data_IF_113551311730
#
_entry.id   IF_113551311730
#
_cell.length_a   1.000
_cell.length_b   1.000
_cell.length_c   1.000
_cell.angle_alpha   90.00
_cell.angle_beta   90.00
_cell.angle_gamma   90.00
#
_symmetry.space_group_name_H-M   'P 1'
#
loop_
_entity.id
_entity.type
_entity.pdbx_description
1 polymer ?
#
# COMPACT_ATOMS: atom_id res chain seq x y z
N UNK A 1 6.80 31.76 30.34
CA UNK A 1 6.21 32.02 28.98
C UNK A 1 6.13 33.23 28.32
N UNK A 2 5.56 34.10 28.77
CA UNK A 2 5.01 35.50 28.09
C UNK A 2 6.98 36.54 27.78
N UNK A 3 6.98 36.14 29.15
CA UNK A 3 8.63 36.93 29.28
C UNK A 3 9.44 36.12 28.13
N UNK A 4 9.61 34.68 28.42
CA UNK A 4 10.72 34.30 27.22
C UNK A 4 10.62 34.55 25.71
N UNK A 5 9.38 34.86 25.47
CA UNK A 5 8.66 34.67 24.07
C UNK A 5 8.73 36.31 23.81
N UNK A 6 8.98 37.64 25.14
CA UNK A 6 8.82 38.74 24.59
C UNK A 6 7.48 39.96 24.53
N UNK A 7 6.51 39.06 24.73
CA UNK A 7 5.20 39.18 24.37
C UNK A 7 4.09 39.73 25.95
N UNK A 8 3.11 40.75 26.04
CA UNK A 8 2.36 40.80 26.74
C UNK A 8 1.54 39.68 27.29
N UNK A 9 0.93 39.41 28.75
CA UNK A 9 0.55 38.14 29.26
C UNK A 9 -0.89 38.18 28.91
N UNK A 10 -1.63 39.47 28.59
CA UNK A 10 -2.89 38.73 27.89
C UNK A 10 -2.78 38.35 26.74
N UNK A 11 -1.67 38.40 25.64
CA UNK A 11 -1.75 37.86 24.52
C UNK A 11 -1.13 36.65 24.97
N UNK A 12 -0.34 36.76 25.67
CA UNK A 12 0.18 34.73 25.92
C UNK A 12 -1.05 34.13 26.49
N UNK A 13 -2.04 34.89 27.37
CA UNK A 13 -3.48 34.10 27.77
C UNK A 13 -4.30 33.81 26.53
N UNK A 14 -4.64 34.50 25.06
CA UNK A 14 -5.17 34.45 24.32
C UNK A 14 -4.68 32.81 23.30
N UNK A 15 -3.24 33.10 23.44
CA UNK A 15 -2.81 31.75 22.59
C UNK A 15 -2.76 30.41 23.55
N UNK A 16 -2.74 30.49 24.91
CA UNK A 16 -3.37 29.30 25.84
C UNK A 16 -4.97 29.18 25.91
N UNK A 17 -6.02 30.05 25.46
CA UNK A 17 -7.31 30.18 25.77
C UNK A 17 -7.62 28.55 24.58
N UNK A 18 -8.27 27.84 25.64
CA UNK A 18 -9.10 26.70 25.45
C UNK A 18 -10.32 27.37 24.79
N UNK A 19 -10.79 26.70 23.46
CA UNK A 19 -11.66 27.15 22.62
C UNK A 19 -12.74 26.36 22.32
N UNK A 20 -13.68 26.56 22.11
CA UNK A 20 -15.16 25.30 21.85
C UNK A 20 -14.67 25.10 20.28
N UNK A 21 -13.91 25.88 19.48
CA UNK A 21 -13.80 25.92 18.17
C UNK A 21 -13.29 24.54 17.49
N UNK A 22 -12.81 24.15 18.37
CA UNK A 22 -11.89 22.55 18.05
C UNK A 22 -10.58 23.31 17.13
N UNK A 23 -9.79 21.80 16.75
CA UNK A 23 -8.44 22.16 15.95
C UNK A 23 -8.07 22.33 14.65
N UNK A 24 -9.62 22.72 13.59
CA UNK A 24 -9.90 23.36 12.54
C UNK A 24 -11.05 24.28 12.68
N UNK A 25 -10.28 25.88 12.37
CA UNK A 25 -10.74 26.94 12.62
C UNK A 25 -10.92 27.27 11.20
N UNK A 26 -12.32 27.74 10.98
CA UNK A 26 -12.34 28.73 9.62
C UNK A 26 -12.12 29.78 9.38
N UNK A 27 -11.76 30.27 8.31
CA UNK A 27 -10.76 31.99 7.79
C UNK A 27 -11.86 32.02 7.05
N UNK A 28 -12.45 33.43 7.56
CA UNK A 28 -13.33 34.33 6.89
C UNK A 28 -12.65 35.33 5.52
N UNK A 29 -11.54 35.37 5.67
CA UNK A 29 -11.17 35.71 4.52
C UNK A 29 -10.09 35.02 4.38
N UNK A 30 -9.86 35.00 2.83
CA UNK A 30 -8.40 34.55 2.08
C UNK A 30 -7.52 34.36 2.59
N UNK A 31 -6.98 32.92 3.11
CA UNK A 31 -5.41 32.47 4.11
C UNK A 31 -4.43 33.35 3.28
N UNK A 32 -3.89 34.31 3.50
CA UNK A 32 -2.92 34.73 2.90
C UNK A 32 -1.46 34.37 3.47
N UNK A 33 -0.69 33.26 2.13
CA UNK A 33 0.58 32.87 2.21
C UNK A 33 1.48 33.21 1.08
N UNK A 34 3.21 32.51 1.82
CA UNK A 34 3.97 33.02 0.25
C UNK A 34 3.74 31.66 0.05
N UNK A 35 3.87 31.49 -1.93
CA UNK A 35 3.72 30.09 -2.70
C UNK A 35 4.46 31.19 -3.29
N UNK A 36 5.42 30.20 -4.10
CA UNK A 36 6.36 30.49 -5.54
C UNK A 36 5.00 30.46 -6.41
N UNK A 37 5.47 31.02 -7.61
CA UNK A 37 4.71 31.21 -8.58
C UNK A 37 5.11 29.94 -9.96
N UNK A 38 3.76 29.15 -9.95
CA UNK A 38 3.74 27.82 -10.26
C UNK A 38 4.54 27.32 -11.57
N UNK A 39 4.95 28.82 -12.17
CA UNK A 39 6.50 27.88 -13.57
C UNK A 39 7.64 27.83 -13.14
N UNK A 40 8.16 28.12 -11.56
CA UNK A 40 9.06 27.53 -11.06
C UNK A 40 9.33 26.28 -10.57
N UNK A 41 8.30 25.77 -10.25
CA UNK A 41 7.78 24.15 -9.56
C UNK A 41 8.20 23.60 -10.61
N UNK A 42 7.68 23.56 -11.95
CA UNK A 42 8.13 22.53 -12.72
C UNK A 42 9.49 22.66 -13.26
N UNK A 43 10.56 23.29 -12.84
CA UNK A 43 11.89 23.64 -13.07
C UNK A 43 12.50 22.56 -11.71
N UNK A 44 12.01 23.09 -10.43
CA UNK A 44 12.95 22.88 -9.40
C UNK A 44 12.63 20.90 -9.30
N UNK A 45 11.32 19.94 -9.63
CA UNK A 45 10.91 18.90 -9.20
C UNK A 45 12.09 18.24 -10.85
N UNK A 46 12.64 18.81 -11.56
CA UNK A 46 13.21 18.24 -12.92
C UNK A 46 14.50 18.22 -12.51
N UNK A 47 15.03 18.86 -11.62
CA UNK A 47 16.27 19.08 -11.04
C UNK A 47 16.48 18.23 -9.70
N UNK A 48 15.92 18.25 -8.66
CA UNK A 48 15.87 16.90 -7.72
C UNK A 48 15.69 15.50 -8.27
N UNK A 49 15.09 15.32 -9.34
CA UNK A 49 15.18 14.09 -9.89
C UNK A 49 16.57 13.54 -10.46
N UNK A 50 17.58 14.78 -10.75
CA UNK A 50 18.96 14.34 -11.34
C UNK A 50 19.96 14.58 -10.89
N UNK A 51 19.75 15.19 -9.32
CA UNK A 51 20.52 15.48 -8.25
C UNK A 51 20.63 14.17 -6.88
N UNK A 52 20.18 12.89 -7.45
CA UNK A 52 20.74 11.71 -6.70
C UNK A 52 21.81 11.08 -6.61
N UNK A 53 22.86 11.55 -6.55
CA UNK A 53 23.84 11.02 -6.49
C UNK A 53 25.23 12.29 -6.09
N UNK A 54 25.95 12.38 -5.23
CA UNK A 54 26.64 13.02 -5.00
C UNK A 54 26.87 14.79 -4.27
N UNK A 55 27.52 14.74 -3.36
CA UNK A 55 27.08 15.39 -1.93
C UNK A 55 26.98 15.58 -0.83
N UNK A 56 28.18 15.27 0.43
CA UNK A 56 28.03 15.44 0.81
C UNK A 56 28.22 17.49 1.67
N UNK A 57 27.04 17.64 2.00
CA UNK A 57 26.86 18.90 2.14
C UNK A 57 25.36 19.71 3.70
N UNK A 58 26.07 19.12 5.20
CA UNK A 58 25.26 18.42 6.14
C UNK A 58 24.04 19.23 6.64
N UNK A 59 23.63 20.20 5.85
CA UNK A 59 22.70 21.39 6.80
C UNK A 59 21.42 21.83 5.65
N UNK A 60 21.39 21.88 4.06
CA UNK A 60 20.31 21.95 3.62
C UNK A 60 19.30 20.98 3.25
N UNK A 61 19.58 19.80 3.06
CA UNK A 61 18.93 18.86 2.35
C UNK A 61 17.86 18.45 3.04
N UNK A 62 18.18 18.31 4.47
CA UNK A 62 17.22 17.76 5.41
C UNK A 62 15.72 18.21 5.54
N UNK A 63 16.12 20.06 5.47
CA UNK A 63 15.12 21.22 5.92
C UNK A 63 13.95 21.14 4.38
N UNK A 64 14.51 20.33 2.93
CA UNK A 64 13.95 20.20 1.45
C UNK A 64 13.37 19.31 1.69
N UNK A 65 13.17 18.00 2.63
CA UNK A 65 12.95 16.80 1.99
C UNK A 65 11.79 16.77 1.80
N UNK A 66 11.40 15.61 0.82
CA UNK A 66 10.37 15.61 -0.05
C UNK A 66 9.69 14.45 1.18
N UNK A 67 8.32 15.07 1.23
CA UNK A 67 7.29 14.78 2.20
C UNK A 67 5.89 14.11 1.38
N UNK A 68 5.43 14.60 0.06
CA UNK A 68 4.58 14.43 -0.30
C UNK A 68 5.01 13.14 -1.93
N UNK A 69 4.32 12.48 -1.74
CA UNK A 69 4.59 11.62 -3.01
C UNK A 69 2.67 10.97 -3.68
N UNK A 70 2.39 11.88 -5.09
CA UNK A 70 0.99 11.11 -5.14
C UNK A 70 1.63 8.83 -5.74
N UNK A 71 0.14 8.80 -5.07
CA UNK A 71 0.28 7.18 -5.28
C UNK A 71 -0.59 6.67 -6.24
N UNK A 72 -1.79 7.29 -6.60
CA UNK A 72 -2.94 7.40 -6.95
C UNK A 72 -2.50 7.47 -8.95
N UNK A 73 -1.59 7.09 -9.08
CA UNK A 73 -0.79 7.00 -10.83
C UNK A 73 -0.79 5.58 -11.78
N UNK A 74 -1.68 5.75 -12.52
CA UNK A 74 -1.63 3.76 -13.22
C UNK A 74 -0.27 3.95 -13.57
N UNK A 75 0.32 5.31 -14.14
CA UNK A 75 1.37 5.39 -14.98
C UNK A 75 2.77 4.81 -14.25
N UNK A 76 2.65 4.68 -13.17
CA UNK A 76 3.74 5.08 -12.27
C UNK A 76 3.47 3.06 -11.18
N UNK A 77 2.90 2.28 -12.18
CA UNK A 77 2.02 1.15 -11.28
C UNK A 77 3.48 0.35 -11.28
N UNK A 78 3.38 -0.38 -9.94
CA UNK A 78 5.05 -1.44 -9.96
C UNK A 78 4.44 -2.47 -10.50
N UNK A 79 2.86 -2.94 -10.42
CA UNK A 79 2.36 -4.44 -10.67
C UNK A 79 1.01 -3.98 -11.60
N UNK A 80 0.91 -4.04 -13.20
CA UNK A 80 0.04 -3.90 -14.02
C UNK A 80 -0.31 -4.79 -14.57
N UNK A 81 -2.23 -5.08 -14.71
CA UNK A 81 -2.73 -6.19 -15.34
C UNK A 81 -4.23 -5.86 -15.97
N UNK A 82 -4.02 -5.41 -17.32
CA UNK A 82 -5.38 -4.85 -17.90
C UNK A 82 -6.81 -5.56 -17.71
N UNK A 83 -6.67 -6.52 -17.48
CA UNK A 83 -7.89 -7.44 -16.95
C UNK A 83 -7.82 -7.62 -15.27
N UNK A 84 -7.10 -7.31 -14.12
CA UNK A 84 -7.07 -7.49 -13.02
C UNK A 84 -7.01 -6.11 -12.40
N UNK A 85 -6.21 -5.09 -12.58
CA UNK A 85 -6.03 -4.09 -11.80
C UNK A 85 -4.74 -3.64 -11.92
N UNK A 86 -3.97 -2.69 -10.67
CA UNK A 86 -2.67 -2.05 -11.13
C UNK A 86 -2.84 -2.09 -8.84
N UNK A 87 -1.12 -2.18 -8.63
CA UNK A 87 -0.57 -1.22 -7.53
C UNK A 87 0.39 -0.19 -8.00
N UNK A 88 0.58 0.15 -6.66
CA UNK A 88 1.51 0.86 -6.33
C UNK A 88 1.91 1.71 -5.03
N UNK A 89 3.10 0.94 -4.97
CA UNK A 89 3.44 0.89 -3.57
C UNK A 89 4.81 1.63 -3.65
N UNK A 90 4.52 2.78 -2.34
CA UNK A 90 5.56 3.61 -2.64
C UNK A 90 6.29 3.16 -0.83
N UNK A 91 7.88 2.90 -1.43
CA UNK A 91 8.63 2.72 -0.20
C UNK A 91 9.78 3.58 0.13
N UNK A 92 10.46 3.44 0.85
CA UNK A 92 12.10 4.17 1.18
C UNK A 92 12.59 4.54 -0.15
N UNK A 93 12.64 3.83 -1.20
CA UNK A 93 13.22 4.38 -2.55
C UNK A 93 12.26 5.40 -3.29
N UNK A 94 11.10 5.56 -3.39
CA UNK A 94 10.13 6.54 -3.88
C UNK A 94 10.06 7.64 -3.37
N UNK A 95 10.22 7.70 -1.74
CA UNK A 95 10.12 8.49 -0.51
C UNK A 95 11.19 8.72 0.09
N UNK A 96 12.17 8.90 0.25
CA UNK A 96 13.16 8.63 1.38
C UNK A 96 13.02 8.91 2.95
N UNK A 97 11.96 9.45 3.43
CA UNK A 97 11.80 9.72 4.66
C UNK A 97 10.95 8.46 5.43
N UNK A 98 11.02 7.65 4.43
CA UNK A 98 9.85 6.37 4.80
C UNK A 98 10.83 5.41 5.66
N UNK A 99 12.55 5.87 5.26
CA UNK A 99 13.47 5.17 6.32
C UNK A 99 13.47 5.60 7.32
N UNK A 100 13.23 6.71 7.80
CA UNK A 100 12.99 7.03 8.98
C UNK A 100 12.17 6.75 9.72
N UNK A 101 10.62 6.41 9.56
CA UNK A 101 9.63 6.36 10.17
C UNK A 101 9.34 4.60 9.49
N UNK A 102 10.45 4.40 9.55
CA UNK A 102 10.03 2.76 9.05
C UNK A 102 8.53 2.20 8.54
N UNK A 103 7.62 2.78 7.86
CA UNK A 103 6.69 2.77 6.94
C UNK A 103 6.72 2.70 5.82
N UNK A 104 5.69 2.04 4.64
CA UNK A 104 5.30 2.63 3.44
C UNK A 104 3.83 2.50 3.17
N UNK A 105 3.77 2.69 1.96
CA UNK A 105 2.24 2.75 1.15
C UNK A 105 2.15 2.06 0.31
N UNK A 106 0.82 1.38 0.10
CA UNK A 106 0.14 1.16 -1.11
C UNK A 106 -1.06 1.25 -1.79
N UNK A 107 -1.31 1.65 -3.03
CA UNK A 107 -2.40 1.95 -3.71
C UNK A 107 -2.83 0.99 -4.15
N UNK A 108 -3.63 0.06 -4.20
CA UNK A 108 -4.14 -0.96 -5.24
C UNK A 108 -5.75 -0.50 -5.69
N UNK A 109 -5.72 -1.23 -6.84
CA UNK A 109 -7.13 -1.08 -7.45
C UNK A 109 -7.28 -2.50 -8.29
N UNK A 110 -8.37 -2.99 -8.04
CA UNK A 110 -8.73 -4.19 -8.70
C UNK A 110 -10.57 -3.99 -9.63
N UNK A 111 -10.24 -4.85 -11.23
CA UNK A 111 -11.09 -4.83 -11.61
C UNK A 111 -12.30 -5.71 -11.12
N UNK A 112 -13.54 -5.60 -11.27
CA UNK A 112 -14.68 -6.34 -11.18
C UNK A 112 -13.93 -8.57 -11.09
N UNK A 113 -14.45 -8.42 -9.61
CA UNK A 113 -14.18 -9.87 -10.03
C UNK A 113 -12.32 -10.52 -9.66
N UNK A 114 -11.46 -9.75 -10.14
CA UNK A 114 -10.24 -9.90 -10.14
C UNK A 114 -9.83 -10.31 -8.78
N UNK A 115 -8.91 -10.66 -8.72
CA UNK A 115 -7.85 -11.31 -7.01
C UNK A 115 -6.57 -10.08 -7.14
N UNK A 116 -6.74 -9.72 -5.93
CA UNK A 116 -5.40 -10.20 -5.22
C UNK A 116 -5.21 -11.54 -4.37
N UNK A 117 -4.02 -12.30 -5.00
CA UNK A 117 -3.57 -13.25 -4.80
C UNK A 117 -3.18 -13.77 -3.52
N UNK A 118 -3.15 -14.77 -3.44
CA UNK A 118 -3.08 -15.54 -1.85
C UNK A 118 -1.43 -15.20 -1.60
N UNK A 119 -1.28 -13.97 -0.47
CA UNK A 119 0.52 -14.16 -0.42
C UNK A 119 0.23 -13.57 1.44
N UNK A 120 1.75 -13.44 1.84
CA UNK A 120 1.81 -13.03 2.75
C UNK A 120 2.91 -12.11 2.88
N UNK A 121 3.10 -11.30 4.07
CA UNK A 121 4.11 -10.15 3.98
C UNK A 121 5.34 -11.09 4.98
N UNK A 122 6.51 -11.24 4.83
CA UNK A 122 7.42 -11.80 5.75
C UNK A 122 8.15 -10.65 7.14
N UNK A 123 7.89 -9.17 6.92
CA UNK A 123 8.72 -8.23 7.41
C UNK A 123 7.37 -6.98 7.72
N UNK A 124 6.12 -6.96 7.41
CA UNK A 124 5.49 -6.19 7.86
C UNK A 124 3.88 -6.40 8.16
N UNK A 125 3.37 -5.41 9.04
CA UNK A 125 1.68 -5.87 8.97
C UNK A 125 1.37 -5.20 7.94
N UNK A 126 -0.05 -5.24 7.49
CA UNK A 126 -0.59 -4.75 6.40
C UNK A 126 -1.98 -3.92 7.05
N UNK A 127 -2.06 -2.87 7.12
CA UNK A 127 -3.69 -1.98 7.22
C UNK A 127 -3.99 -1.20 6.13
N UNK A 128 -5.08 -2.35 5.97
CA UNK A 128 -5.60 -2.24 4.72
C UNK A 128 -6.89 -1.26 4.73
N UNK A 129 -7.22 0.20 4.07
CA UNK A 129 -8.33 1.16 4.45
C UNK A 129 -8.90 1.00 2.74
N UNK A 130 -10.22 0.81 2.80
CA UNK A 130 -11.00 0.50 1.39
C UNK A 130 -11.68 2.19 1.15
N UNK A 131 -11.14 2.66 -0.30
CA UNK A 131 -11.32 3.85 -0.50
C UNK A 131 -12.84 3.73 -1.24
N UNK A 132 -13.07 3.09 -2.38
CA UNK A 132 -13.82 2.48 -2.88
C UNK A 132 -14.42 1.52 -3.13
N UNK A 133 -15.81 1.07 -3.35
CA UNK A 133 -16.21 -0.10 -3.77
C UNK A 133 -16.17 -1.67 -2.69
N UNK A 134 -16.12 -2.66 -3.32
CA UNK A 134 -15.65 -3.94 -2.29
C UNK A 134 -15.67 -5.19 -2.29
N UNK A 135 -15.05 -5.83 -1.45
CA UNK A 135 -14.33 -7.02 -2.07
C UNK A 135 -14.51 -8.46 -0.84
N UNK A 136 -14.35 -9.13 -1.45
CA UNK A 136 -14.14 -10.87 -0.06
C UNK A 136 -12.71 -10.63 0.20
N UNK A 137 -12.26 -10.54 1.78
CA UNK A 137 -10.74 -10.62 2.17
C UNK A 137 -11.19 -11.63 3.15
N UNK A 138 -9.93 -12.78 2.70
CA UNK A 138 -9.46 -13.55 3.54
C UNK A 138 -8.15 -13.68 4.66
N UNK A 139 -8.31 -14.11 5.70
CA UNK A 139 -7.04 -13.94 6.05
C UNK A 139 -6.94 -15.32 6.96
N UNK A 140 -5.69 -16.21 6.63
CA UNK A 140 -5.26 -17.30 7.45
C UNK A 140 -4.18 -17.04 8.41
N UNK A 141 -4.12 -17.58 9.76
CA UNK A 141 -3.52 -17.35 11.00
C UNK A 141 -1.91 -18.89 10.69
N UNK A 142 -1.28 -18.49 11.34
CA UNK A 142 -0.05 -19.28 11.07
C UNK A 142 -0.44 -20.79 11.74
N UNK A 143 -1.82 -21.16 11.73
CA UNK A 143 -1.69 -22.47 12.05
C UNK A 143 -2.98 -22.97 11.39
N UNK A 144 -2.94 -22.26 9.93
CA UNK A 144 -4.14 -22.67 8.83
C UNK A 144 -5.24 -22.47 9.18
N UNK A 145 -5.75 -21.37 10.18
CA UNK A 145 -7.06 -21.17 10.82
C UNK A 145 -7.91 -19.77 10.19
N UNK A 146 -8.64 -19.99 9.09
CA UNK A 146 -8.96 -18.81 8.96
C UNK A 146 -9.91 -17.88 9.12
N UNK A 147 -8.98 -16.90 10.48
CA UNK A 147 -9.09 -15.97 11.53
C UNK A 147 -10.19 -14.85 10.91
N UNK A 148 -10.24 -14.81 9.51
CA UNK A 148 -10.99 -13.38 8.68
C UNK A 148 -11.20 -14.01 7.79
N UNK A 149 -12.78 -13.86 6.77
CA UNK A 149 -13.42 -14.28 6.31
C UNK A 149 -14.82 -13.54 6.00
N UNK A 150 -14.24 -12.33 5.32
CA UNK A 150 -15.04 -10.96 5.45
C UNK A 150 -15.59 -10.50 3.75
N UNK A 151 -16.67 -9.66 3.84
CA UNK A 151 -16.97 -8.74 2.79
C UNK A 151 -16.11 -7.25 3.72
N UNK A 152 -15.51 -6.77 2.70
CA UNK A 152 -14.39 -5.24 3.09
C UNK A 152 -15.71 -4.49 2.19
N UNK A 153 -15.84 -3.20 2.08
CA UNK A 153 -16.42 -2.35 1.77
C UNK A 153 -15.60 -0.83 2.10
N UNK A 154 -15.98 0.10 1.33
CA UNK A 154 -15.45 1.41 1.23
C UNK A 154 -15.59 1.96 2.94
N UNK A 155 -14.80 2.51 3.16
CA UNK A 155 -14.61 3.32 4.16
C UNK A 155 -14.37 2.38 5.38
N UNK A 156 -14.22 1.25 5.44
CA UNK A 156 -14.00 0.18 6.68
C UNK A 156 -12.09 0.28 6.37
N UNK A 157 -11.44 0.11 7.57
CA UNK A 157 -10.33 -0.43 7.85
C UNK A 157 -10.15 -1.62 8.50
N UNK A 158 -9.18 -2.82 7.91
CA UNK A 158 -8.44 -4.11 8.67
C UNK A 158 -7.10 -3.77 8.62
N UNK A 159 -6.62 -5.07 9.40
CA UNK A 159 -5.53 -5.18 9.86
C UNK A 159 -5.15 -6.82 9.19
N UNK A 160 -4.11 -7.23 8.25
CA UNK A 160 -4.00 -8.29 8.31
C UNK A 160 -1.97 -8.25 9.20
N UNK A 161 -2.16 -9.33 9.93
CA UNK A 161 -0.73 -9.01 10.99
C UNK A 161 0.84 -9.97 9.55
N UNK A 162 1.35 -9.27 9.89
CA UNK A 162 3.12 -10.16 9.35
C UNK A 162 2.82 -11.53 9.64
N UNK A 163 3.38 -12.24 8.45
CA UNK A 163 3.64 -14.09 8.11
C UNK A 163 1.61 -14.52 8.35
N UNK A 164 0.69 -13.57 7.89
CA UNK A 164 -0.81 -14.22 7.81
C UNK A 164 -0.59 -13.71 6.44
N UNK A 165 -1.66 -15.20 5.87
CA UNK A 165 -1.81 -15.67 4.52
C UNK A 165 -3.02 -14.68 4.39
N UNK A 166 -3.23 -13.38 3.64
CA UNK A 166 -4.18 -13.32 2.73
C UNK A 166 -4.63 -13.12 1.33
N UNK A 167 -5.78 -12.94 1.11
CA UNK A 167 -5.99 -12.97 -0.27
C UNK A 167 -7.48 -11.76 -0.63
N UNK A 168 -7.51 -11.04 -1.72
CA UNK A 168 -8.96 -10.06 -1.65
C UNK A 168 -9.61 -10.45 -3.21
N UNK A 169 -10.83 -11.01 -3.19
CA UNK A 169 -11.50 -10.80 -4.20
C UNK A 169 -12.32 -9.37 -4.36
N UNK A 170 -12.52 -8.95 -5.54
CA UNK A 170 -13.18 -7.70 -5.82
C UNK A 170 -14.44 -8.48 -6.17
N UNK A 171 -15.29 -7.18 -5.52
CA UNK A 171 -16.69 -7.52 -5.86
C UNK A 171 -17.16 -7.12 -7.19
N UNK A 172 -18.47 -7.22 -7.72
CA UNK A 172 -18.90 -6.94 -8.73
C UNK A 172 -18.05 -5.24 -9.64
N UNK A 173 -18.41 -4.77 -8.77
CA UNK A 173 -18.26 -3.23 -9.27
C UNK A 173 -16.66 -2.81 -9.21
N UNK A 174 -15.46 -3.82 -8.85
CA UNK A 174 -14.22 -3.55 -8.55
C UNK A 174 -14.08 -3.15 -6.90
N UNK A 175 -13.06 -3.06 -6.96
CA UNK A 175 -12.29 -2.69 -5.37
C UNK A 175 -11.26 -1.50 -5.44
N UNK A 176 -11.17 -0.67 -4.31
CA UNK A 176 -9.93 0.85 -4.59
C UNK A 176 -9.55 0.33 -3.00
N UNK A 177 -8.51 0.26 -2.43
CA UNK A 177 -7.75 0.47 -1.24
C UNK A 177 -6.48 1.10 -1.14
N UNK A 178 -5.96 1.63 -0.31
CA UNK A 178 -4.93 2.02 0.31
C UNK A 178 -4.24 0.97 1.60
N UNK A 179 -2.89 0.26 1.45
CA UNK A 179 -2.66 0.03 2.75
C UNK A 179 -1.30 0.62 2.93
N UNK A 180 -1.30 0.58 4.77
CA UNK A 180 -0.36 1.23 5.62
C UNK A 180 0.29 -0.21 5.97
N UNK A 181 1.86 -0.46 5.83
CA UNK A 181 2.69 -1.15 5.97
C UNK A 181 3.39 -0.63 6.96
N UNK A 182 4.01 -1.49 8.06
CA UNK A 182 4.65 -1.42 9.43
C UNK A 182 6.94 -1.68 9.15
N UNK A 183 6.78 -1.13 7.64
CA UNK A 183 8.27 -1.38 7.17
C UNK A 183 8.69 -0.30 6.08
N UNK A 184 9.70 -0.01 5.84
CA UNK A 184 10.13 1.27 4.80
C UNK A 184 10.23 0.43 3.17
N UNK A 185 10.54 -0.87 3.91
CA UNK A 185 10.79 -1.83 1.87
C UNK A 185 9.88 -3.13 2.77
N UNK A 186 7.86 -3.41 2.62
CA UNK A 186 7.83 -4.12 2.93
C UNK A 186 7.99 -5.45 1.55
N UNK A 187 8.50 -6.43 1.86
CA UNK A 187 8.30 -8.20 1.24
C UNK A 187 7.48 -8.91 1.31
N UNK A 188 6.95 -9.07 0.35
CA UNK A 188 5.77 -10.19 0.36
C UNK A 188 5.61 -11.27 -0.73
N UNK A 189 4.90 -12.19 -0.33
CA UNK A 189 5.86 -13.47 -1.28
C UNK A 189 4.26 -14.46 -1.43
N UNK A 190 4.10 -14.07 -2.67
CA UNK A 190 3.16 -14.72 -3.20
C UNK A 190 3.12 -16.81 -3.36
N UNK A 191 1.78 -16.97 -2.80
CA UNK A 191 1.69 -18.57 -3.31
C UNK A 191 1.69 -18.93 -4.53
N UNK A 192 1.08 -18.46 -5.12
CA UNK A 192 0.61 -18.94 -6.54
C UNK A 192 1.20 -17.60 -7.56
N UNK A 193 1.44 -18.21 -9.00
CA UNK A 193 1.88 -17.07 -10.11
C UNK A 193 3.11 -17.22 -10.15
N UNK A 194 3.94 -16.75 -11.07
CA UNK A 194 5.04 -16.25 -11.97
C UNK A 194 6.34 -16.28 -10.72
N UNK A 195 6.44 -15.77 -9.84
CA UNK A 195 7.60 -15.36 -8.97
C UNK A 195 6.60 -15.58 -7.80
N UNK A 196 5.88 -16.84 -7.31
CA UNK A 196 5.50 -17.47 -6.26
C UNK A 196 6.46 -18.65 -5.76
N UNK A 197 5.70 -18.85 -4.42
CA UNK A 197 6.41 -20.23 -3.89
C UNK A 197 6.27 -21.42 -4.53
N UNK A 198 5.03 -21.91 -5.12
CA UNK A 198 5.02 -22.58 -5.76
C UNK A 198 6.00 -22.79 -7.37
N UNK A 199 6.41 -22.14 -7.47
CA UNK A 199 7.32 -21.63 -8.96
C UNK A 199 8.56 -22.32 -8.20
N UNK A 200 9.06 -21.79 -6.65
CA UNK A 200 10.43 -22.01 -6.24
C UNK A 200 10.47 -23.38 -5.97
N UNK A 201 9.61 -24.24 -5.57
CA UNK A 201 9.81 -25.64 -5.35
C UNK A 201 9.87 -26.81 -6.29
N UNK A 202 11.06 -27.73 -5.99
CA UNK A 202 11.04 -28.57 -7.17
C UNK A 202 9.86 -29.24 -7.17
N UNK A 203 9.29 -29.91 -7.96
CA UNK A 203 8.26 -30.70 -8.70
C UNK A 203 7.93 -31.49 -7.67
N UNK A 204 9.21 -33.24 -7.57
CA UNK A 204 8.84 -34.09 -6.58
C UNK A 204 8.60 -33.92 -5.42
N UNK A 205 9.47 -32.87 -4.48
CA UNK A 205 8.56 -32.43 -2.64
C UNK A 205 7.05 -32.01 -3.07
N UNK A 206 6.95 -31.06 -4.19
CA UNK A 206 5.55 -30.90 -4.38
C UNK A 206 4.63 -31.77 -4.11
N UNK A 207 4.86 -32.74 -5.30
CA UNK A 207 3.95 -33.57 -5.17
C UNK A 207 3.95 -34.54 -4.34
N UNK A 208 4.65 -35.19 -3.59
CA UNK A 208 5.16 -35.90 -2.08
C UNK A 208 4.64 -35.24 -0.85
N UNK A 209 4.37 -33.97 -0.97
CA UNK A 209 3.59 -33.16 0.64
C UNK A 209 2.28 -33.13 0.17
N UNK A 210 1.81 -32.30 -1.09
CA UNK A 210 0.32 -32.85 -1.24
C UNK A 210 -0.59 -33.97 -1.48
N UNK A 211 0.43 -34.75 -1.84
CA UNK A 211 0.11 -36.28 -2.21
C UNK A 211 -0.77 -36.21 -3.36
N UNK A 212 -0.16 -35.29 -4.47
CA UNK A 212 -0.56 -35.81 -5.72
C UNK A 212 0.05 -36.04 -6.70
N UNK A 213 -0.19 -36.90 -8.31
CA UNK A 213 0.81 -36.76 -9.48
C UNK A 213 1.33 -35.62 -9.81
N UNK A 214 2.47 -35.75 -10.38
CA UNK A 214 3.37 -34.95 -10.86
C UNK A 214 2.91 -33.69 -11.90
N UNK A 215 1.84 -34.87 -12.54
CA UNK A 215 1.33 -33.43 -13.80
C UNK A 215 -0.07 -32.73 -12.93
N UNK A 216 -0.51 -33.05 -12.01
CA UNK A 216 -1.02 -31.99 -10.99
C UNK A 216 -0.26 -30.63 -10.51
N UNK A 217 0.96 -31.49 -9.92
CA UNK A 217 2.07 -30.58 -9.47
C UNK A 217 2.26 -29.78 -10.84
N UNK A 218 2.55 -30.07 -11.31
CA UNK A 218 3.15 -29.54 -12.88
C UNK A 218 1.82 -28.37 -12.99
N UNK A 219 0.71 -28.62 -12.81
CA UNK A 219 -0.35 -27.83 -13.50
C UNK A 219 -0.50 -26.52 -12.06
N UNK A 220 -0.68 -26.56 -10.52
CA UNK A 220 -0.33 -26.21 -9.80
C UNK A 220 0.81 -24.94 -9.69
N UNK A 221 1.85 -25.56 -10.33
CA UNK A 221 3.28 -24.52 -10.88
C UNK A 221 3.01 -23.22 -11.79
N UNK A 222 2.23 -23.85 -13.11
CA UNK A 222 2.34 -23.26 -14.23
C UNK A 222 0.92 -22.74 -14.68
N UNK A 223 -0.34 -23.16 -14.17
CA UNK A 223 -1.48 -22.70 -14.78
C UNK A 223 -1.63 -21.18 -14.72
N UNK A 224 -0.74 -20.46 -13.92
CA UNK A 224 -1.05 -19.03 -13.84
C UNK A 224 0.54 -18.14 -13.76
N UNK A 225 1.65 -18.85 -14.65
CA UNK A 225 2.48 -18.29 -14.32
C UNK A 225 3.32 -17.47 -15.22
N UNK A 226 2.31 -16.66 -15.95
CA UNK A 226 2.19 -15.29 -16.70
C UNK A 226 1.79 -14.39 -15.92
N UNK A 227 0.85 -14.54 -14.73
CA UNK A 227 0.18 -13.72 -14.13
C UNK A 227 1.16 -13.38 -12.66
N UNK A 228 1.41 -12.08 -12.24
CA UNK A 228 2.07 -11.71 -10.75
C UNK A 228 1.07 -10.80 -10.02
N UNK A 229 0.87 -11.29 -8.50
CA UNK A 229 -0.07 -10.62 -7.49
C UNK A 229 -1.37 -10.15 -8.26
N UNK A 230 -1.80 -9.81 -9.36
CA UNK A 230 -3.15 -9.47 -9.83
C UNK A 230 -3.66 -10.71 -10.90
N UNK A 231 -4.38 -11.21 -10.38
CA UNK A 231 -5.02 -12.41 -11.22
C UNK A 231 -6.48 -11.94 -11.64
N UNK A 232 -6.44 -11.97 -13.06
CA UNK A 232 -7.75 -11.97 -13.80
C UNK A 232 -8.86 -12.72 -13.28
N UNK A 233 -10.40 -12.77 -13.43
CA UNK A 233 -11.41 -13.87 -13.46
C UNK A 233 -10.83 -14.61 -13.84
N UNK A 234 -11.25 -15.61 -14.06
CA UNK A 234 -11.00 -17.17 -14.64
C UNK A 234 -12.26 -17.20 -14.99
N UNK A 235 -12.50 -17.42 -16.28
CA UNK A 235 -13.72 -17.95 -17.09
C UNK A 235 -14.68 -18.94 -16.45
N UNK A 236 -13.88 -19.72 -15.44
CA UNK A 236 -14.60 -21.40 -14.98
C UNK A 236 -15.21 -20.85 -13.65
N UNK A 237 -16.20 -20.88 -13.71
CA UNK A 237 -17.10 -20.47 -12.37
C UNK A 237 -16.92 -21.78 -11.71
N UNK A 238 -16.25 -22.11 -10.45
CA UNK A 238 -16.36 -22.99 -9.34
C UNK A 238 -17.67 -22.73 -8.62
N UNK A 239 -18.59 -24.11 -9.20
CA UNK A 239 -20.06 -24.33 -8.57
C UNK A 239 -19.29 -25.29 -7.39
N UNK A 240 -19.12 -24.91 -5.77
CA UNK A 240 -19.14 -25.65 -5.14
C UNK A 240 -20.50 -25.93 -4.68
N UNK A 241 -21.11 -27.08 -5.28
CA UNK A 241 -21.70 -27.97 -5.00
C UNK A 241 -20.87 -28.70 -3.41
N UNK A 242 -21.15 -28.30 -2.39
CA UNK A 242 -21.90 -29.22 -1.66
C UNK A 242 -22.49 -28.89 0.04
#
# INVERSE_FOLDING_TARGET
MAEAIGILVDLMRKIQRKEERGVLVNVEEEMRTIVPDEEQEGRDVRVNKEMGNNGNETNGEFCSIRLLQAIDRIGDADVFSKKAGWLNKITEDKLPLLRLVDLSAEKGSLQPNAFLVPHWSVNAHSIIYVTQGEGHLQVVDNQGRGVFNVNIKQGQLTVVPQYYACMIRAGSSGINWVTFMTSSQPMRTPIVGRLSTFTALPLQPMANSYRIPITQALELKFNRDHDEMLFPPTTTSYQTTE
#
